data_IF_282168982083
#
_entry.id   IF_282168982083
#
_cell.length_a   1.000
_cell.length_b   1.000
_cell.length_c   1.000
_cell.angle_alpha   90.00
_cell.angle_beta   90.00
_cell.angle_gamma   90.00
#
_symmetry.space_group_name_H-M   'P 1'
#
loop_
_entity.id
_entity.type
_entity.pdbx_description
1 polymer ?
#
# COMPACT_ATOMS: atom_id res chain seq x y z
N UNK A 1 21.81 -26.30 5.17
CA UNK A 1 21.19 -26.27 5.07
C UNK A 1 20.91 -25.70 4.07
N UNK A 2 20.67 -25.18 3.80
CA UNK A 2 20.21 -23.98 3.09
C UNK A 2 18.54 -23.99 3.25
N UNK A 3 17.91 -24.03 3.88
CA UNK A 3 16.59 -24.29 3.67
C UNK A 3 15.94 -22.25 3.56
N UNK A 4 15.85 -21.88 2.76
CA UNK A 4 15.44 -20.53 2.47
C UNK A 4 13.72 -20.33 2.94
N UNK A 5 14.07 -19.83 4.51
CA UNK A 5 12.73 -19.35 4.38
C UNK A 5 11.89 -18.85 3.72
N UNK A 6 11.08 -19.23 3.08
CA UNK A 6 9.70 -18.39 2.18
C UNK A 6 9.02 -17.59 3.42
N UNK A 7 9.35 -16.23 3.23
CA UNK A 7 8.50 -15.04 3.90
C UNK A 7 7.26 -14.40 3.35
N UNK A 8 6.23 -14.51 3.97
CA UNK A 8 5.26 -14.09 3.30
C UNK A 8 5.46 -12.55 3.13
N UNK A 9 5.07 -11.99 1.95
CA UNK A 9 5.12 -10.31 1.82
C UNK A 9 4.01 -9.53 2.95
N UNK A 10 4.09 -8.62 3.40
CA UNK A 10 3.74 -7.75 4.15
C UNK A 10 2.82 -6.58 3.64
N UNK A 11 1.76 -6.58 3.75
CA UNK A 11 0.86 -5.22 2.99
C UNK A 11 0.47 -4.78 4.29
N UNK A 12 0.33 -3.37 4.22
CA UNK A 12 -0.10 -2.60 5.40
C UNK A 12 -1.51 -2.14 4.53
N UNK A 13 -2.40 -2.11 5.74
CA UNK A 13 -3.87 -1.47 4.93
C UNK A 13 -4.06 -0.12 5.88
N UNK A 14 -4.38 0.78 5.20
CA UNK A 14 -4.89 2.08 5.75
C UNK A 14 -6.00 2.40 5.11
N UNK A 15 -6.85 2.19 6.20
CA UNK A 15 -8.47 2.44 5.98
C UNK A 15 -9.04 2.66 6.76
N UNK A 16 -9.94 4.04 7.49
CA UNK A 16 -10.84 4.14 8.19
C UNK A 16 -11.82 3.63 8.29
N UNK A 17 -12.69 2.71 7.27
CA UNK A 17 -14.17 2.36 7.37
C UNK A 17 -13.54 0.76 7.89
N UNK A 18 -14.01 0.47 8.79
CA UNK A 18 -13.82 -0.75 9.69
C UNK A 18 -14.18 -2.10 8.60
N UNK A 19 -14.94 -2.07 7.86
CA UNK A 19 -15.85 -2.83 7.11
C UNK A 19 -15.08 -3.28 5.98
N UNK A 20 -14.22 -2.18 5.41
CA UNK A 20 -13.37 -1.99 3.89
C UNK A 20 -12.60 -2.74 4.79
N UNK A 21 -11.99 -2.50 5.34
CA UNK A 21 -10.70 -2.45 6.33
C UNK A 21 -10.44 -4.19 6.73
N UNK A 22 -11.49 -4.55 7.15
CA UNK A 22 -11.71 -5.74 7.20
C UNK A 22 -11.92 -6.84 6.09
N UNK A 23 -12.19 -6.52 5.00
CA UNK A 23 -12.72 -7.01 3.51
C UNK A 23 -11.26 -6.84 3.19
N UNK A 24 -10.40 -6.05 3.08
CA UNK A 24 -9.39 -5.83 2.48
C UNK A 24 -8.53 -6.61 3.03
N UNK A 25 -8.24 -6.84 4.11
CA UNK A 25 -7.26 -7.61 5.00
C UNK A 25 -7.86 -9.39 4.81
N UNK A 26 -9.23 -10.04 4.67
CA UNK A 26 -9.22 -10.81 4.38
C UNK A 26 -8.73 -11.35 2.93
N UNK A 27 -9.42 -10.11 1.78
CA UNK A 27 -8.44 -10.74 0.54
C UNK A 27 -7.04 -11.08 0.68
N UNK A 28 -6.55 -10.38 1.39
CA UNK A 28 -5.36 -10.27 1.32
C UNK A 28 -4.35 -11.37 1.88
N UNK A 29 -4.98 -11.90 3.08
CA UNK A 29 -4.66 -13.06 3.45
C UNK A 29 -4.81 -14.29 2.76
N UNK A 30 -6.21 -14.48 2.32
CA UNK A 30 -6.81 -15.35 1.20
C UNK A 30 -5.76 -15.50 0.22
N UNK A 31 -5.04 -14.38 -0.59
CA UNK A 31 -4.13 -14.36 -1.47
C UNK A 31 -2.71 -14.81 -1.20
N UNK A 32 -2.43 -14.81 0.17
CA UNK A 32 -1.00 -15.40 0.96
C UNK A 32 -0.51 -14.49 0.83
N UNK A 33 -0.58 -12.98 1.32
CA UNK A 33 0.15 -12.06 2.09
C UNK A 33 0.21 -12.03 3.55
N UNK A 34 0.98 -11.49 4.42
CA UNK A 34 0.23 -10.59 5.47
C UNK A 34 0.36 -9.78 5.67
N UNK A 35 -1.18 -8.97 6.30
CA UNK A 35 -1.94 -8.20 6.07
C UNK A 35 -1.89 -7.17 7.26
N UNK A 36 -1.40 -6.42 8.16
CA UNK A 36 -1.95 -5.73 9.14
C UNK A 36 -2.11 -4.12 8.65
N UNK A 37 -3.35 -3.36 9.29
CA UNK A 37 -4.15 -2.81 9.80
C UNK A 37 -3.55 -1.55 10.33
N UNK A 38 -3.29 -0.59 9.92
CA UNK A 38 -2.89 0.84 10.71
C UNK A 38 -4.56 1.81 10.85
N UNK A 39 -4.56 1.83 12.20
CA UNK A 39 -5.60 2.36 12.87
C UNK A 39 -4.99 3.74 13.87
N UNK A 40 -3.80 4.33 13.26
CA UNK A 40 -3.54 5.47 14.22
C UNK A 40 -3.64 6.22 12.95
N UNK A 41 -4.20 7.09 12.33
CA UNK A 41 -4.08 7.88 11.06
C UNK A 41 -3.36 8.80 11.43
N UNK A 42 -3.10 9.32 12.72
CA UNK A 42 -2.12 10.62 13.06
C UNK A 42 -1.02 10.69 13.14
N UNK A 43 -0.35 9.42 13.16
CA UNK A 43 1.52 8.87 13.41
C UNK A 43 1.31 7.91 12.08
N UNK A 44 0.26 7.97 11.03
CA UNK A 44 0.88 6.65 9.90
C UNK A 44 1.89 6.34 9.60
N UNK A 45 2.32 7.60 8.82
CA UNK A 45 3.42 7.54 7.90
C UNK A 45 4.50 6.77 8.70
N UNK A 46 4.86 7.62 9.88
CA UNK A 46 6.00 7.45 10.84
C UNK A 46 6.18 5.51 11.35
N UNK A 47 4.61 5.31 11.57
CA UNK A 47 4.66 3.82 11.74
C UNK A 47 4.73 3.00 10.81
N UNK A 48 4.53 3.43 9.74
CA UNK A 48 4.49 2.90 8.59
C UNK A 48 6.12 2.72 8.15
N UNK A 49 6.75 3.64 8.29
CA UNK A 49 8.22 3.07 7.85
C UNK A 49 9.12 2.76 8.63
N UNK A 50 8.78 2.51 10.37
CA UNK A 50 9.13 1.95 11.13
C UNK A 50 8.91 0.28 11.26
N UNK A 51 7.90 0.48 10.54
CA UNK A 51 7.24 -1.35 10.47
C UNK A 51 7.86 -1.84 9.26
N UNK A 52 8.06 -1.09 8.12
CA UNK A 52 8.69 -1.34 6.66
C UNK A 52 8.45 -2.38 6.00
N UNK A 53 6.77 -2.51 5.67
CA UNK A 53 6.08 -3.06 5.03
C UNK A 53 6.53 -3.40 4.00
N UNK A 54 6.06 -4.29 2.93
CA UNK A 54 6.63 -4.25 1.19
C UNK A 54 5.73 -3.74 0.58
N UNK A 55 4.50 -3.43 0.81
CA UNK A 55 3.61 -2.49 0.10
C UNK A 55 2.61 -1.72 1.03
N UNK A 56 1.82 -0.66 0.62
CA UNK A 56 1.33 0.26 1.39
C UNK A 56 0.09 0.53 0.77
N UNK A 57 -1.25 -0.25 1.28
CA UNK A 57 -2.61 0.26 0.14
C UNK A 57 -3.53 1.08 1.01
N UNK A 58 -3.34 2.03 0.67
CA UNK A 58 -3.35 4.01 1.09
C UNK A 58 -4.99 4.16 0.93
N UNK A 59 -5.62 4.21 1.61
CA UNK A 59 -7.19 5.50 1.08
C UNK A 59 -6.33 6.98 1.19
N UNK A 60 -7.36 7.65 0.64
CA UNK A 60 -6.84 9.55 0.69
C UNK A 60 -7.66 10.14 1.35
N UNK A 61 -9.30 9.27 1.97
CA UNK A 61 -9.99 9.95 2.75
C UNK A 61 -10.20 9.54 4.19
N UNK A 62 -8.94 9.84 4.46
CA UNK A 62 -8.75 9.49 6.34
C UNK A 62 -8.83 11.11 6.78
N UNK A 63 -9.12 10.67 8.34
CA UNK A 63 -9.16 11.79 9.35
C UNK A 63 -7.59 12.44 9.76
N UNK A 64 -7.59 13.35 9.84
CA UNK A 64 -6.74 14.27 10.35
C UNK A 64 -5.71 14.55 9.37
N UNK A 65 -4.45 13.72 9.14
CA UNK A 65 -3.39 14.09 8.25
C UNK A 65 -3.97 13.83 6.58
N UNK A 66 -4.80 12.64 6.66
CA UNK A 66 -5.48 12.58 5.45
C UNK A 66 -4.32 11.94 4.77
N UNK A 67 -4.94 10.66 3.58
CA UNK A 67 -4.27 10.06 2.49
C UNK A 67 -3.06 10.74 1.71
N UNK A 68 -3.18 11.37 1.39
CA UNK A 68 -2.33 12.34 0.38
C UNK A 68 -1.07 12.78 1.20
N UNK A 69 -1.20 13.43 2.30
CA UNK A 69 -0.26 13.88 3.16
C UNK A 69 1.05 12.52 3.38
N UNK A 70 0.17 11.33 4.00
CA UNK A 70 0.68 10.01 4.29
C UNK A 70 1.57 9.49 3.18
N UNK A 71 0.86 9.75 2.15
CA UNK A 71 1.40 9.44 0.43
C UNK A 71 2.95 10.07 0.73
N UNK A 72 2.87 11.36 0.48
CA UNK A 72 3.87 11.98 0.06
C UNK A 72 4.88 12.04 1.12
N UNK A 73 4.68 11.55 3.05
CA UNK A 73 5.67 11.70 3.64
C UNK A 73 6.37 10.01 3.07
N UNK A 74 5.82 8.89 3.00
CA UNK A 74 5.93 7.68 2.76
C UNK A 74 6.92 7.08 1.70
N UNK A 75 6.27 8.35 0.58
CA UNK A 75 7.45 8.52 -0.65
C UNK A 75 8.51 9.46 -0.32
N UNK A 76 8.76 10.34 -0.03
CA UNK A 76 9.99 11.08 0.32
C UNK A 76 11.03 10.78 1.84
N UNK A 77 10.35 9.88 2.15
CA UNK A 77 11.35 9.41 3.49
C UNK A 77 11.68 7.99 3.38
N UNK A 78 10.43 6.87 2.21
CA UNK A 78 11.28 5.77 2.27
C UNK A 78 11.25 5.18 0.65
N UNK A 79 11.17 3.94 0.67
CA UNK A 79 11.01 3.21 -0.52
C UNK A 79 9.99 2.27 -0.56
N UNK A 80 8.95 2.43 0.06
CA UNK A 80 7.86 1.67 0.00
C UNK A 80 7.00 2.03 -1.22
N UNK A 81 6.61 0.90 -1.80
CA UNK A 81 5.91 1.26 -2.69
C UNK A 81 4.44 1.22 -2.14
N UNK A 82 3.64 2.24 -2.81
CA UNK A 82 2.17 3.29 -2.41
C UNK A 82 0.93 2.84 -3.66
N UNK A 83 -0.36 2.25 -3.09
CA UNK A 83 -0.88 1.59 -3.91
C UNK A 83 -2.22 2.31 -3.75
N UNK A 84 -2.88 3.30 -4.01
CA UNK A 84 -3.84 4.16 -3.62
C UNK A 84 -4.85 3.20 -4.10
N UNK A 85 -6.41 3.12 -2.81
CA UNK A 85 -7.20 2.79 -3.38
C UNK A 85 -8.16 3.68 -2.30
N UNK A 86 -8.95 4.27 -3.52
CA UNK A 86 -9.63 5.09 -2.83
C UNK A 86 -11.20 5.60 -3.79
N UNK A 87 -12.16 6.22 -3.20
CA UNK A 87 -13.36 6.40 -4.06
C UNK A 87 -13.49 7.54 -4.49
N UNK A 88 -12.36 8.40 -4.48
CA UNK A 88 -12.08 9.40 -5.17
C UNK A 88 -11.53 9.39 -6.59
N UNK A 89 -12.30 9.44 -7.53
CA UNK A 89 -12.75 9.52 -8.79
C UNK A 89 -12.47 10.36 -9.72
N UNK A 90 -11.50 11.53 -8.91
CA UNK A 90 -11.77 12.99 -10.17
C UNK A 90 -10.20 13.07 -10.49
N UNK A 91 -9.93 13.18 -11.96
CA UNK A 91 -8.77 12.89 -12.77
C UNK A 91 -6.99 13.95 -11.81
N UNK A 92 -8.17 14.92 -11.12
CA UNK A 92 -7.50 16.24 -10.29
C UNK A 92 -6.41 15.05 -9.09
N UNK A 93 -6.98 14.56 -8.62
CA UNK A 93 -6.83 13.67 -7.30
C UNK A 93 -5.96 12.81 -7.58
N UNK A 94 -6.21 11.72 -8.76
CA UNK A 94 -5.09 10.73 -9.34
C UNK A 94 -3.94 11.27 -9.56
N UNK A 95 -3.63 12.34 -10.23
CA UNK A 95 -2.75 12.94 -10.93
C UNK A 95 -2.07 14.11 -9.72
N UNK A 96 -2.82 14.30 -9.02
CA UNK A 96 -1.96 14.85 -7.69
C UNK A 96 -1.51 14.12 -6.69
N UNK A 97 -2.10 12.55 -6.76
CA UNK A 97 -1.32 11.34 -5.78
C UNK A 97 -0.36 10.64 -6.49
N UNK A 98 -0.18 10.77 -7.95
CA UNK A 98 0.97 10.12 -8.72
C UNK A 98 1.79 11.21 -8.69
N UNK A 99 1.78 12.43 -8.50
CA UNK A 99 2.75 13.75 -8.65
C UNK A 99 3.65 13.48 -7.41
N UNK A 100 3.16 13.03 -6.31
CA UNK A 100 3.56 12.40 -4.89
C UNK A 100 4.28 11.44 -4.55
N UNK A 101 4.19 10.58 -5.65
CA UNK A 101 5.33 9.54 -5.78
C UNK A 101 4.45 8.14 -5.98
N UNK A 102 2.63 8.39 -5.79
CA UNK A 102 2.35 6.73 -5.27
C UNK A 102 2.24 6.23 -6.57
N UNK A 103 2.59 4.90 -5.99
CA UNK A 103 2.96 3.86 -7.43
C UNK A 103 1.74 3.41 -8.77
N UNK A 104 0.62 3.00 -7.88
CA UNK A 104 -0.46 2.76 -8.99
C UNK A 104 -1.84 3.89 -7.70
N UNK A 105 -2.67 3.73 -8.97
CA UNK A 105 -4.07 4.53 -8.30
C UNK A 105 -5.31 3.36 -8.82
N UNK A 106 -6.18 2.89 -8.14
CA UNK A 106 -7.18 2.46 -8.24
C UNK A 106 -8.69 3.09 -7.73
N UNK A 107 -9.58 3.12 -8.55
CA UNK A 107 -10.81 3.36 -7.64
C UNK A 107 -11.76 2.61 -6.57
N UNK A 108 -12.66 2.68 -6.06
CA UNK A 108 -13.42 2.01 -5.68
C UNK A 108 -14.92 2.22 -6.16
N UNK A 109 -15.71 1.18 -6.63
CA UNK A 109 -15.22 -0.15 -6.33
C UNK A 109 -14.47 -0.83 -7.17
N UNK A 110 -13.53 -1.92 -6.89
CA UNK A 110 -12.59 -2.59 -7.40
C UNK A 110 -12.67 -3.92 -7.19
N UNK A 111 -12.44 -5.16 -8.45
CA UNK A 111 -12.49 -6.09 -7.85
C UNK A 111 -11.07 -6.82 -7.75
N UNK A 112 -11.64 -7.75 -6.45
CA UNK A 112 -10.63 -8.22 -6.19
C UNK A 112 -9.13 -8.74 -7.07
N UNK A 113 -9.80 -9.41 -7.99
CA UNK A 113 -8.74 -9.46 -9.15
C UNK A 113 -7.66 -8.64 -9.72
N UNK A 114 -8.60 -7.63 -9.74
CA UNK A 114 -7.47 -6.22 -10.22
C UNK A 114 -6.74 -5.91 -9.15
N UNK A 115 -6.92 -5.73 -8.16
CA UNK A 115 -6.29 -5.43 -6.65
C UNK A 115 -5.00 -6.01 -6.91
N UNK A 116 -5.16 -7.31 -6.73
CA UNK A 116 -4.09 -8.61 -6.63
C UNK A 116 -3.63 -8.42 -7.46
N UNK A 117 -3.45 -8.15 -8.70
CA UNK A 117 -2.84 -8.42 -10.01
C UNK A 117 -2.06 -6.73 -10.03
N UNK A 118 -2.38 -5.94 -9.29
CA UNK A 118 -1.84 -4.65 -9.44
C UNK A 118 -0.24 -4.42 -8.47
N UNK A 119 -1.39 -5.61 -6.93
CA UNK A 119 -0.24 -5.47 -5.93
C UNK A 119 0.67 -6.22 -6.25
N UNK A 120 0.72 -7.50 -7.40
CA UNK A 120 1.41 -8.20 -7.29
C UNK A 120 2.42 -8.08 -8.60
N UNK A 121 1.94 -7.06 -9.01
CA UNK A 121 2.69 -6.14 -10.58
C UNK A 121 4.25 -5.47 -9.26
N UNK A 122 2.96 -4.54 -8.59
CA UNK A 122 4.76 -3.98 -8.07
C UNK A 122 5.19 -4.73 -7.47
N UNK A 123 4.68 -5.72 -6.46
CA UNK A 123 5.83 -6.05 -5.60
C UNK A 123 7.31 -6.86 -6.35
N UNK A 124 6.81 -7.37 -7.54
CA UNK A 124 7.79 -8.01 -8.13
C UNK A 124 8.57 -6.64 -9.07
N UNK A 125 7.93 -5.48 -9.50
CA UNK A 125 9.05 -4.34 -9.98
C UNK A 125 9.99 -4.11 -8.91
N UNK A 126 9.41 -4.37 -7.03
CA UNK A 126 10.52 -3.80 -6.40
C UNK A 126 11.49 -4.33 -6.34
N UNK A 127 11.15 -5.83 -5.95
CA UNK A 127 12.27 -6.74 -6.25
C UNK A 127 12.73 -6.73 -6.99
N UNK A 128 12.72 -6.79 -8.49
CA UNK A 128 13.45 -6.44 -9.70
C UNK A 128 14.60 -4.98 -9.63
N UNK A 129 14.01 -4.00 -9.32
CA UNK A 129 14.92 -2.95 -8.38
C UNK A 129 15.66 -2.88 -7.80
N UNK A 130 15.15 -3.88 -6.42
CA UNK A 130 16.08 -4.25 -5.30
C UNK A 130 17.46 -4.88 -6.23
N UNK A 131 17.26 -6.60 -6.63
CA UNK A 131 18.37 -6.72 -7.33
C UNK A 131 18.81 -6.45 -8.29
N UNK A 132 18.75 -4.83 -9.20
CA UNK A 132 19.50 -4.53 -10.21
C UNK A 132 20.19 -3.60 -9.06
N UNK A 133 20.26 -3.43 -8.02
CA UNK A 133 20.81 -1.94 -7.09
C UNK A 133 21.98 -3.13 -6.71
N UNK A 134 21.30 -3.93 -6.25
CA UNK A 134 22.24 -5.07 -5.43
C UNK A 134 23.25 -5.81 -6.08
N UNK A 135 23.40 -6.16 -7.57
CA UNK A 135 23.92 -6.48 -8.41
C UNK A 135 24.72 -5.49 -8.87
#
# INVERSE_FOLDING_TARGET
MGREEIRMKRIAVVEDDIFMREELTEILRRAGYDAESVISFENAARELISSAPDLVLLDLNLPFAGGFQICRELKQKSGIPVLILTSRDQMQDELHALDLGADEYLTKPCRKERLLARISNLLRRYEGRGHLLAG
#
